data_IF_672413955025
#
_entry.id   IF_672413955025
#
_cell.length_a   1.000
_cell.length_b   1.000
_cell.length_c   1.000
_cell.angle_alpha   90.00
_cell.angle_beta   90.00
_cell.angle_gamma   90.00
#
_symmetry.space_group_name_H-M   'P 1'
#
loop_
_entity.id
_entity.type
_entity.pdbx_description
1 polymer ?
#
# COMPACT_ATOMS: atom_id res chain seq x y z
N UNK A 1 10.33 -52.97 -16.23
CA UNK A 1 10.00 -51.19 -15.32
C UNK A 1 11.31 -51.13 -16.05
N UNK A 2 11.65 -49.74 -16.71
CA UNK A 2 12.51 -49.20 -17.07
C UNK A 2 13.24 -47.80 -16.12
N UNK A 3 13.89 -48.69 -15.07
CA UNK A 3 14.93 -47.88 -14.74
C UNK A 3 15.47 -47.13 -15.36
N UNK A 4 15.45 -46.21 -15.81
CA UNK A 4 15.98 -44.91 -16.37
C UNK A 4 16.86 -44.21 -15.44
N UNK A 5 18.14 -44.59 -15.61
CA UNK A 5 19.17 -43.74 -15.02
C UNK A 5 19.32 -42.62 -14.22
N UNK A 6 18.38 -42.27 -12.99
CA UNK A 6 18.43 -40.53 -12.70
C UNK A 6 20.13 -39.96 -12.44
N UNK A 7 19.92 -39.30 -13.68
CA UNK A 7 21.67 -38.49 -14.23
C UNK A 7 21.61 -37.79 -12.45
N UNK A 8 22.39 -38.23 -11.92
CA UNK A 8 23.04 -37.57 -10.67
C UNK A 8 23.40 -36.06 -11.08
N UNK A 9 23.52 -35.39 -12.01
CA UNK A 9 23.49 -33.86 -12.82
C UNK A 9 22.25 -33.26 -12.29
N UNK A 10 21.36 -34.27 -12.73
CA UNK A 10 20.07 -33.43 -12.11
C UNK A 10 19.03 -33.40 -11.04
N UNK A 11 20.19 -34.13 -10.09
CA UNK A 11 19.76 -33.62 -8.60
C UNK A 11 20.26 -33.03 -7.94
N UNK A 12 21.48 -32.41 -8.33
CA UNK A 12 22.51 -31.48 -8.10
C UNK A 12 21.77 -30.28 -8.13
N UNK A 13 21.42 -29.93 -9.73
CA UNK A 13 21.09 -28.94 -10.09
C UNK A 13 19.33 -28.70 -9.36
N UNK A 14 18.44 -29.69 -8.78
CA UNK A 14 17.39 -29.60 -8.72
C UNK A 14 17.17 -29.15 -7.13
N UNK A 15 18.54 -29.82 -6.08
CA UNK A 15 19.09 -29.70 -4.87
C UNK A 15 18.93 -27.73 -5.11
N UNK A 16 20.22 -27.41 -5.83
CA UNK A 16 20.45 -26.10 -5.76
C UNK A 16 19.23 -24.69 -6.35
N UNK A 17 18.61 -25.27 -7.11
CA UNK A 17 17.35 -25.06 -7.47
C UNK A 17 16.11 -24.39 -6.19
N UNK A 18 16.32 -25.35 -5.29
CA UNK A 18 15.18 -25.84 -4.21
C UNK A 18 15.99 -24.87 -2.98
N UNK A 19 16.89 -24.76 -2.88
CA UNK A 19 18.02 -23.70 -2.04
C UNK A 19 17.04 -21.97 -2.52
N UNK A 20 17.70 -21.91 -3.70
CA UNK A 20 17.45 -20.41 -4.45
C UNK A 20 15.48 -20.31 -3.97
N UNK A 21 15.17 -21.56 -4.53
CA UNK A 21 13.57 -21.30 -3.77
C UNK A 21 13.02 -20.84 -2.48
N UNK A 22 13.66 -21.14 -1.42
CA UNK A 22 13.80 -21.03 -0.18
C UNK A 22 14.36 -19.62 0.31
N UNK A 23 15.28 -19.40 -0.34
CA UNK A 23 15.62 -17.47 -0.28
C UNK A 23 14.80 -16.77 -1.08
N UNK A 24 14.07 -17.01 -2.19
CA UNK A 24 13.21 -16.29 -3.13
C UNK A 24 11.91 -16.32 -2.23
N UNK A 25 11.81 -17.21 -1.41
CA UNK A 25 10.32 -17.28 -0.43
C UNK A 25 10.05 -16.26 0.42
N UNK A 26 11.33 -16.40 1.16
CA UNK A 26 11.49 -15.66 2.11
C UNK A 26 11.46 -14.01 1.88
N UNK A 27 12.76 -13.58 0.48
CA UNK A 27 12.24 -12.32 0.42
C UNK A 27 11.18 -11.68 0.67
N UNK A 28 10.40 -12.61 -0.54
CA UNK A 28 9.08 -11.94 -0.99
C UNK A 28 8.33 -12.03 -0.04
N UNK A 29 8.15 -12.82 1.07
CA UNK A 29 7.20 -12.87 2.28
C UNK A 29 7.70 -11.44 3.03
N UNK A 30 8.94 -11.34 2.97
CA UNK A 30 9.48 -9.83 3.90
C UNK A 30 9.08 -8.20 2.86
N UNK A 31 9.18 -8.17 1.87
CA UNK A 31 8.86 -7.23 0.55
C UNK A 31 7.06 -7.27 1.55
N UNK A 32 6.60 -8.53 0.95
CA UNK A 32 5.15 -8.60 1.14
C UNK A 32 4.69 -7.72 2.59
N UNK A 33 4.98 -8.09 3.62
CA UNK A 33 4.97 -7.36 4.76
C UNK A 33 5.24 -6.43 4.64
N UNK A 34 6.60 -5.36 4.26
CA UNK A 34 7.10 -4.19 4.12
C UNK A 34 5.66 -3.42 2.77
N UNK A 35 5.58 -3.74 2.33
CA UNK A 35 4.47 -3.29 1.03
C UNK A 35 3.20 -3.27 1.46
N UNK A 36 2.40 -4.13 2.80
CA UNK A 36 1.29 -3.96 3.47
C UNK A 36 1.31 -3.24 4.47
N UNK A 37 2.55 -3.07 5.25
CA UNK A 37 2.65 -1.95 6.45
C UNK A 37 2.74 -0.75 5.77
N UNK A 38 3.52 -0.22 4.50
CA UNK A 38 3.30 0.55 4.51
C UNK A 38 1.80 1.23 3.72
N UNK A 39 1.30 0.39 2.88
CA UNK A 39 -0.34 0.54 2.78
C UNK A 39 -0.86 1.31 3.43
N UNK A 40 -0.80 0.34 4.81
CA UNK A 40 -1.87 0.25 5.81
C UNK A 40 -1.75 1.92 7.02
N UNK A 41 -0.23 2.34 6.72
CA UNK A 41 0.36 3.57 7.40
C UNK A 41 -0.25 4.90 6.63
N UNK A 42 -0.16 4.79 4.98
CA UNK A 42 -0.77 5.78 3.98
C UNK A 42 -1.97 5.76 4.50
N UNK A 43 -2.85 4.89 4.43
CA UNK A 43 -4.09 4.76 4.46
C UNK A 43 -4.86 5.11 6.02
N UNK A 44 -3.61 5.11 7.14
CA UNK A 44 -3.72 5.82 8.57
C UNK A 44 -3.85 6.82 8.54
N UNK A 45 -2.82 7.69 7.60
CA UNK A 45 -2.82 8.92 7.73
C UNK A 45 -3.75 9.72 7.20
N UNK A 46 -4.21 9.06 5.92
CA UNK A 46 -5.15 9.42 4.94
C UNK A 46 -6.47 9.64 6.05
N UNK A 47 -7.12 8.88 6.81
CA UNK A 47 -7.96 9.28 7.81
C UNK A 47 -7.65 9.77 8.76
N UNK A 48 -6.57 9.84 9.17
CA UNK A 48 -5.52 10.81 10.17
C UNK A 48 -6.44 12.34 9.85
N UNK A 49 -5.83 12.88 8.78
CA UNK A 49 -5.94 14.02 8.26
C UNK A 49 -8.01 14.26 7.62
N UNK A 50 -8.37 13.14 6.88
CA UNK A 50 -9.67 13.66 6.58
C UNK A 50 -11.01 13.12 7.73
N UNK A 51 -10.62 12.66 9.27
CA UNK A 51 -11.78 12.92 10.35
C UNK A 51 -10.93 14.31 10.95
N UNK A 52 -10.23 15.17 10.78
CA UNK A 52 -9.69 16.05 11.86
C UNK A 52 -8.93 15.77 13.01
N UNK A 53 -8.58 14.62 13.05
CA UNK A 53 -7.99 14.61 13.77
C UNK A 53 -6.32 15.14 14.32
N UNK A 54 -5.65 16.34 13.16
CA UNK A 54 -4.69 16.98 12.77
C UNK A 54 -5.69 17.89 12.04
N UNK A 55 -5.12 19.48 12.91
CA UNK A 55 -5.50 20.88 11.78
C UNK A 55 -4.43 21.06 10.98
N UNK A 56 -5.09 20.70 9.56
CA UNK A 56 -4.45 20.98 8.72
C UNK A 56 -4.08 22.78 8.23
N UNK A 57 -2.92 22.96 8.26
CA UNK A 57 -3.09 24.12 7.95
C UNK A 57 -3.73 25.15 7.04
N UNK A 58 -4.80 25.77 6.97
CA UNK A 58 -5.65 26.22 6.61
C UNK A 58 -7.20 25.74 5.93
N UNK A 59 -7.39 24.69 6.74
CA UNK A 59 -8.78 24.40 7.00
C UNK A 59 -9.34 24.86 7.91
N UNK A 60 -10.51 26.22 7.44
CA UNK A 60 -11.62 26.89 7.89
C UNK A 60 -12.15 25.52 8.22
N UNK A 61 -12.61 25.52 9.61
CA UNK A 61 -13.90 24.54 10.07
C UNK A 61 -15.42 24.78 9.18
N UNK A 62 -15.70 24.08 8.74
CA UNK A 62 -17.09 24.33 8.37
C UNK A 62 -17.83 24.55 9.74
N UNK A 63 -18.02 25.66 10.38
CA UNK A 63 -18.53 25.97 11.29
C UNK A 63 -20.30 26.21 10.76
N UNK A 64 -21.07 25.85 11.54
CA UNK A 64 -22.11 25.52 12.06
C UNK A 64 -22.93 26.44 10.22
N UNK A 65 -23.70 26.02 9.29
CA UNK A 65 -24.32 26.50 8.40
C UNK A 65 -25.33 28.16 8.91
N UNK A 66 -25.03 29.34 9.16
CA UNK A 66 -25.07 30.25 9.73
C UNK A 66 -26.64 30.45 9.12
N UNK A 67 -27.36 30.24 9.87
CA UNK A 67 -28.46 30.84 9.37
C UNK A 67 -28.65 31.80 10.15
N UNK A 68 -29.07 33.62 9.20
CA UNK A 68 -28.41 34.78 9.76
C UNK A 68 -28.84 35.48 10.50
N UNK A 69 -28.77 36.60 11.18
CA UNK A 69 -29.14 37.57 11.26
C UNK A 69 -28.85 38.57 12.64
N UNK A 70 -28.02 39.58 11.65
CA UNK A 70 -28.42 41.08 12.37
C UNK A 70 -27.89 41.34 13.86
N UNK A 71 -26.92 42.56 13.99
CA UNK A 71 -26.60 43.87 14.54
C UNK A 71 -26.06 43.35 16.00
N UNK A 72 -25.15 44.84 16.50
CA UNK A 72 -24.15 45.15 16.90
C UNK A 72 -23.91 44.97 18.40
N UNK A 73 -22.80 45.19 19.35
CA UNK A 73 -22.28 45.59 20.31
C UNK A 73 -22.21 45.04 21.85
N UNK A 74 -20.79 45.03 22.54
CA UNK A 74 -20.33 45.42 23.49
C UNK A 74 -20.20 44.36 24.91
N UNK A 75 -19.22 43.50 24.47
CA UNK A 75 -18.04 43.42 26.17
C UNK A 75 -19.06 42.58 26.85
N UNK A 76 -18.18 41.22 27.12
CA UNK A 76 -17.52 40.83 28.35
C UNK A 76 -16.74 39.34 28.22
N UNK A 77 -15.54 39.25 29.18
CA UNK A 77 -14.33 38.27 29.12
C UNK A 77 -15.77 37.58 30.15
N UNK A 78 -15.67 36.15 29.71
CA UNK A 78 -16.12 34.79 30.92
C UNK A 78 -14.87 33.53 29.95
N UNK A 79 -13.86 33.49 30.86
CA UNK A 79 -13.03 32.34 31.01
C UNK A 79 -13.35 30.98 30.94
N UNK A 80 -14.27 30.43 29.73
CA UNK A 80 -14.58 28.90 30.66
C UNK A 80 -13.32 28.29 30.11
N UNK A 81 -13.18 26.92 31.39
CA UNK A 81 -12.10 25.98 31.49
C UNK A 81 -12.54 25.08 29.75
N UNK A 82 -11.33 25.07 28.86
CA UNK A 82 -11.72 24.32 27.82
C UNK A 82 -11.25 22.87 28.49
N UNK A 83 -12.46 22.05 28.76
CA UNK A 83 -12.41 20.62 29.28
C UNK A 83 -11.95 20.22 27.46
N UNK A 84 -10.71 20.16 27.63
CA UNK A 84 -10.03 19.23 26.22
C UNK A 84 -9.75 18.06 27.10
N UNK A 85 -10.87 17.26 26.33
CA UNK A 85 -11.08 15.81 26.88
C UNK A 85 -9.63 14.87 27.28
N UNK A 86 -9.86 13.78 27.80
CA UNK A 86 -8.43 13.01 27.95
C UNK A 86 -7.85 12.05 26.50
N UNK A 87 -8.90 12.73 25.75
CA UNK A 87 -8.54 12.46 24.33
C UNK A 87 -7.63 12.84 23.24
N UNK A 88 -8.06 14.56 23.43
CA UNK A 88 -7.40 15.40 22.65
C UNK A 88 -5.72 15.71 23.98
N UNK A 89 -6.00 15.32 24.97
CA UNK A 89 -4.30 14.84 25.69
C UNK A 89 -3.97 14.01 25.28
N UNK A 90 -4.25 12.61 25.08
CA UNK A 90 -3.63 11.55 24.45
C UNK A 90 -3.27 11.27 23.16
N UNK A 91 -4.04 12.29 21.99
CA UNK A 91 -3.81 13.10 20.70
C UNK A 91 -2.76 14.18 20.94
N UNK A 92 -1.68 14.34 21.68
CA UNK A 92 -1.04 15.32 21.88
C UNK A 92 -0.43 16.22 20.26
N UNK A 93 -0.83 17.14 20.04
CA UNK A 93 -0.27 17.81 19.02
C UNK A 93 0.48 16.91 17.87
N UNK A 94 -0.24 15.87 16.76
CA UNK A 94 0.08 15.62 15.81
C UNK A 94 0.48 16.91 15.04
N UNK A 95 1.69 16.92 14.39
CA UNK A 95 1.90 18.10 13.86
C UNK A 95 2.02 17.48 12.02
N UNK A 96 1.22 18.15 11.45
CA UNK A 96 1.14 17.93 10.13
C UNK A 96 2.33 17.71 9.26
N UNK A 97 3.26 18.19 9.70
CA UNK A 97 4.74 17.93 9.65
C UNK A 97 5.08 16.74 9.43
N UNK A 98 4.70 15.94 10.56
CA UNK A 98 5.41 14.39 10.89
C UNK A 98 4.25 13.61 9.62
N UNK A 99 2.94 13.92 10.16
CA UNK A 99 2.33 13.47 8.85
C UNK A 99 2.69 13.26 7.35
N UNK A 100 2.63 14.65 7.25
CA UNK A 100 3.42 14.29 5.87
C UNK A 100 5.02 14.03 5.18
N UNK A 101 5.45 13.97 6.67
CA UNK A 101 7.04 13.15 6.64
C UNK A 101 6.79 11.62 6.32
N UNK A 102 6.07 10.97 7.54
CA UNK A 102 5.38 9.81 7.17
C UNK A 102 4.59 9.36 5.86
N UNK A 103 4.21 9.68 5.58
CA UNK A 103 3.27 9.78 4.09
C UNK A 103 4.46 10.05 2.95
N UNK A 104 5.62 10.79 3.00
CA UNK A 104 6.55 11.03 1.97
C UNK A 104 7.54 9.83 2.48
N UNK A 105 7.73 8.96 3.33
CA UNK A 105 8.87 8.03 3.89
C UNK A 105 8.06 6.69 3.28
N UNK A 106 6.94 6.23 3.71
CA UNK A 106 5.88 5.32 3.52
C UNK A 106 5.80 4.84 2.15
N UNK A 107 5.59 6.07 1.08
CA UNK A 107 5.11 6.17 -0.06
C UNK A 107 6.87 5.95 -1.00
N UNK A 108 7.58 6.34 -0.92
CA UNK A 108 8.89 6.00 -1.19
C UNK A 108 9.04 4.61 -0.81
N UNK A 109 8.99 4.23 0.72
CA UNK A 109 9.12 2.72 0.54
C UNK A 109 8.42 1.83 -0.14
N UNK A 110 7.14 2.22 -0.47
CA UNK A 110 5.79 1.43 -0.93
C UNK A 110 6.62 1.26 -2.30
N UNK A 111 6.99 2.32 -2.79
CA UNK A 111 7.36 2.09 -4.55
C UNK A 111 8.38 0.87 -4.18
N UNK A 112 9.69 1.23 -3.36
CA UNK A 112 10.81 0.79 -3.49
C UNK A 112 10.47 -0.95 -3.48
N UNK A 113 9.65 -1.28 -2.55
CA UNK A 113 9.56 -2.51 -1.96
C UNK A 113 8.77 -3.18 -2.77
N UNK A 114 7.51 -2.31 -3.50
CA UNK A 114 6.42 -3.11 -4.28
C UNK A 114 7.32 -3.62 -5.67
N UNK A 115 8.56 -2.99 -6.20
CA UNK A 115 8.99 -3.26 -7.58
C UNK A 115 9.87 -4.71 -7.08
N UNK A 116 10.90 -4.77 -5.83
CA UNK A 116 10.98 -5.92 -4.97
C UNK A 116 9.88 -6.84 -4.78
N UNK A 117 9.54 -6.67 -4.54
CA UNK A 117 8.08 -7.84 -4.53
C UNK A 117 8.08 -8.30 -5.99
N UNK A 118 7.75 -7.36 -6.46
CA UNK A 118 7.60 -7.99 -8.30
C UNK A 118 8.93 -9.09 -8.78
N UNK A 119 9.78 -8.18 -8.86
CA UNK A 119 10.92 -9.33 -9.20
C UNK A 119 11.17 -10.03 -8.25
N UNK A 120 10.63 -10.26 -6.93
CA UNK A 120 11.64 -11.33 -6.10
C UNK A 120 9.82 -13.00 -6.63
N UNK A 121 9.19 -12.29 -7.22
CA UNK A 121 8.31 -13.19 -7.93
C UNK A 121 8.76 -13.67 -8.90
N UNK A 122 9.62 -12.68 -10.10
CA UNK A 122 10.11 -12.80 -11.22
C UNK A 122 11.03 -13.64 -11.13
N UNK A 123 11.80 -13.88 -10.06
CA UNK A 123 12.85 -14.52 -9.85
C UNK A 123 12.30 -16.20 -9.29
N UNK A 124 11.42 -15.74 -8.92
CA UNK A 124 10.70 -17.38 -8.10
C UNK A 124 9.83 -18.17 -9.75
N UNK A 125 9.50 -17.37 -10.07
CA UNK A 125 9.02 -17.84 -11.85
C UNK A 125 10.27 -18.32 -12.93
N UNK A 126 11.40 -17.61 -12.76
CA UNK A 126 12.58 -18.32 -13.45
C UNK A 126 12.90 -19.21 -13.05
N UNK A 127 13.45 -19.30 -11.34
CA UNK A 127 13.59 -20.95 -11.24
C UNK A 127 13.06 -21.95 -11.24
N UNK A 128 11.56 -21.82 -11.35
CA UNK A 128 10.78 -22.62 -11.75
C UNK A 128 10.61 -23.15 -13.11
N UNK A 129 11.04 -22.17 -14.05
CA UNK A 129 11.40 -22.64 -15.29
C UNK A 129 12.32 -23.47 -15.49
N UNK A 130 13.53 -23.31 -14.90
CA UNK A 130 14.66 -23.80 -14.47
C UNK A 130 15.07 -25.23 -14.47
N UNK A 131 14.41 -24.97 -13.18
CA UNK A 131 14.31 -26.29 -12.09
C UNK A 131 13.11 -27.02 -12.55
N UNK A 132 12.64 -26.84 -13.53
CA UNK A 132 11.17 -27.33 -13.41
C UNK A 132 10.71 -27.72 -12.83
N UNK A 133 10.20 -27.24 -11.93
CA UNK A 133 10.06 -27.20 -10.32
C UNK A 133 8.36 -27.62 -10.38
N UNK A 134 7.07 -26.95 -11.66
CA UNK A 134 6.16 -27.37 -11.43
C UNK A 134 5.18 -25.96 -11.25
N UNK A 135 4.16 -25.75 -11.14
CA UNK A 135 3.26 -24.68 -10.40
C UNK A 135 3.15 -23.57 -11.25
N UNK A 136 3.83 -23.58 -12.50
CA UNK A 136 4.44 -22.49 -13.50
C UNK A 136 2.50 -21.53 -13.25
N UNK A 137 1.59 -22.15 -13.55
CA UNK A 137 0.37 -21.57 -13.91
C UNK A 137 0.36 -20.91 -12.43
N UNK A 138 0.36 -21.10 -11.48
CA UNK A 138 0.31 -20.40 -10.24
C UNK A 138 0.70 -18.81 -10.12
N UNK A 139 2.63 -19.35 -10.00
CA UNK A 139 3.68 -18.57 -10.50
C UNK A 139 3.45 -17.38 -11.26
N UNK A 140 3.26 -17.78 -12.34
CA UNK A 140 3.22 -16.41 -13.71
C UNK A 140 1.77 -15.86 -13.40
N UNK A 141 0.69 -16.53 -12.73
CA UNK A 141 -0.42 -15.54 -12.50
C UNK A 141 -0.07 -14.54 -11.54
N UNK A 142 0.71 -14.97 -10.28
CA UNK A 142 1.27 -14.31 -8.97
C UNK A 142 2.15 -13.02 -9.76
N UNK A 143 2.70 -13.14 -10.60
CA UNK A 143 3.85 -12.53 -11.07
C UNK A 143 2.87 -11.20 -11.94
N UNK A 144 2.23 -11.73 -12.78
CA UNK A 144 1.43 -10.45 -13.82
C UNK A 144 0.82 -9.02 -12.57
N UNK A 145 -0.04 -9.90 -11.81
CA UNK A 145 -0.68 -9.39 -10.82
C UNK A 145 0.45 -8.40 -9.84
N UNK A 146 1.13 -8.75 -9.41
CA UNK A 146 2.57 -8.55 -9.00
C UNK A 146 3.04 -6.97 -9.77
N UNK A 147 3.23 -7.29 -11.29
CA UNK A 147 3.64 -6.25 -12.17
C UNK A 147 2.20 -5.04 -12.19
N UNK A 148 1.03 -5.37 -12.06
CA UNK A 148 0.23 -4.54 -12.20
C UNK A 148 0.17 -3.77 -11.02
N UNK A 149 0.00 -4.48 -9.39
CA UNK A 149 0.21 -3.89 -8.76
C UNK A 149 1.64 -2.88 -8.43
N UNK A 150 2.65 -3.00 -8.90
CA UNK A 150 3.99 -1.94 -8.86
C UNK A 150 3.87 -0.87 -10.15
N UNK A 151 3.30 -1.43 -11.07
CA UNK A 151 2.63 0.10 -12.07
C UNK A 151 1.72 0.85 -11.49
N UNK A 152 0.70 0.16 -10.52
CA UNK A 152 -0.41 1.35 -10.23
C UNK A 152 -0.09 1.78 -8.47
N UNK A 153 1.24 1.51 -8.17
CA UNK A 153 1.95 2.00 -7.04
C UNK A 153 2.68 3.39 -7.38
N UNK A 154 3.36 3.28 -8.64
CA UNK A 154 4.66 4.42 -9.18
C UNK A 154 3.03 5.76 -9.14
N UNK A 155 3.44 6.40 -8.92
CA UNK A 155 2.74 8.01 -9.17
C UNK A 155 3.30 8.56 -10.54
N UNK A 156 3.09 7.44 -11.62
CA UNK A 156 3.07 8.91 -12.60
C UNK A 156 2.76 9.88 -12.99
N UNK A 157 1.59 10.64 -12.07
CA UNK A 157 1.34 12.08 -12.22
C UNK A 157 3.04 13.00 -11.99
N UNK A 158 3.41 12.47 -11.18
CA UNK A 158 4.73 13.36 -10.67
C UNK A 158 5.56 13.42 -11.43
N UNK A 159 5.72 11.90 -12.04
CA UNK A 159 7.59 11.98 -12.86
C UNK A 159 6.92 11.61 -14.67
N UNK A 160 5.62 11.92 -14.99
CA UNK A 160 5.32 12.24 -16.13
C UNK A 160 4.57 13.29 -16.82
N UNK A 161 3.67 13.78 -15.61
CA UNK A 161 2.30 14.64 -15.58
C UNK A 161 1.55 13.94 -16.56
N UNK A 162 1.18 12.58 -16.37
CA UNK A 162 0.26 12.11 -16.58
C UNK A 162 -1.16 11.97 -16.35
N UNK A 163 -2.01 11.93 -16.80
CA UNK A 163 -3.40 12.18 -16.25
C UNK A 163 -3.20 10.41 -15.29
N UNK A 164 -3.14 9.55 -15.43
CA UNK A 164 -2.89 8.17 -14.95
C UNK A 164 -2.36 8.32 -13.40
N UNK A 165 -3.30 8.36 -12.33
CA UNK A 165 -3.04 8.30 -11.06
C UNK A 165 -2.82 6.97 -10.33
N UNK A 166 -1.17 7.13 -9.47
CA UNK A 166 -0.86 6.30 -8.42
C UNK A 166 -1.58 6.61 -7.17
N UNK A 167 -0.87 5.34 -6.41
CA UNK A 167 -1.33 4.70 -5.42
C UNK A 167 -0.16 5.59 -3.94
N UNK A 168 0.75 5.70 -5.03
CA UNK A 168 1.59 6.55 -3.87
C UNK A 168 1.13 8.14 -4.60
N UNK A 169 1.00 8.83 -3.40
CA UNK A 169 0.82 10.62 -3.34
C UNK A 169 1.46 11.30 -2.32
N UNK A 170 1.49 12.43 -2.10
CA UNK A 170 2.28 13.16 -0.98
C UNK A 170 1.44 13.93 -0.80
N UNK A 171 2.12 14.73 0.21
CA UNK A 171 0.74 15.31 2.01
C UNK A 171 0.42 16.58 0.53
N UNK A 172 1.06 17.49 0.34
CA UNK A 172 0.79 18.48 -0.91
C UNK A 172 -0.15 18.07 -1.56
N UNK A 173 -0.50 16.84 -2.08
CA UNK A 173 -1.63 16.31 -2.79
C UNK A 173 -3.18 15.73 -2.29
N UNK A 174 -2.61 15.75 -1.00
CA UNK A 174 -3.66 15.24 -0.22
C UNK A 174 -4.06 16.41 0.26
N UNK A 175 -3.86 17.65 0.74
CA UNK A 175 -4.09 18.86 1.24
C UNK A 175 -5.20 19.62 0.10
N UNK A 176 -4.55 19.25 -1.12
CA UNK A 176 -4.77 20.12 -2.50
C UNK A 176 -6.33 19.69 -2.47
N UNK A 177 -6.46 18.53 -2.45
CA UNK A 177 -7.90 17.17 -3.06
C UNK A 177 -8.58 17.45 -1.76
N UNK A 178 -8.19 18.01 -0.51
CA UNK A 178 -9.37 18.03 1.08
C UNK A 178 -10.02 19.09 0.61
N UNK A 179 -9.12 20.51 0.04
CA UNK A 179 -9.44 21.92 -0.19
C UNK A 179 -10.71 21.41 -1.49
N UNK A 180 -10.66 21.08 -2.31
CA UNK A 180 -11.30 20.93 -3.48
C UNK A 180 -12.56 19.67 -3.22
N UNK A 181 -12.34 19.06 -1.88
CA UNK A 181 -13.74 18.40 -1.64
C UNK A 181 -14.48 18.94 -1.05
N UNK A 182 -14.38 20.18 -0.55
CA UNK A 182 -15.49 21.10 -0.16
C UNK A 182 -16.26 22.12 -1.09
N UNK A 183 -15.76 21.32 -2.51
CA UNK A 183 -16.98 22.51 -3.74
C UNK A 183 -17.77 21.69 -4.02
N UNK A 184 -17.67 20.62 -3.60
CA UNK A 184 -19.22 19.67 -4.27
C UNK A 184 -19.20 18.51 -4.26
N UNK A 185 -20.24 17.61 -4.47
CA UNK A 185 -20.31 16.14 -4.29
C UNK A 185 -19.36 15.29 -5.40
N UNK A 186 -19.15 15.48 -6.88
CA UNK A 186 -18.49 15.58 -7.47
C UNK A 186 -17.34 15.36 -7.05
N UNK A 187 -16.06 16.33 -6.98
CA UNK A 187 -15.34 15.97 -5.84
C UNK A 187 -15.08 15.34 -4.53
N UNK A 188 -15.82 14.95 -3.74
CA UNK A 188 -15.57 14.32 -2.79
C UNK A 188 -15.57 12.72 -3.32
N UNK A 189 -16.71 12.24 -4.63
CA UNK A 189 -16.05 10.94 -4.84
C UNK A 189 -14.92 11.30 -5.62
N UNK A 190 -14.39 11.84 -6.61
CA UNK A 190 -13.11 11.85 -7.18
C UNK A 190 -11.91 11.54 -6.12
N UNK A 191 -12.25 12.42 -4.75
CA UNK A 191 -11.03 12.12 -3.61
C UNK A 191 -11.37 10.70 -3.37
N UNK A 192 -12.83 10.11 -2.60
CA UNK A 192 -12.30 8.66 -2.20
C UNK A 192 -11.98 7.60 -2.67
N UNK A 193 -12.08 8.15 -4.62
CA UNK A 193 -12.28 7.06 -5.54
C UNK A 193 -10.55 6.72 -6.07
N UNK A 194 -9.80 8.15 -5.49
CA UNK A 194 -8.51 8.15 -5.79
C UNK A 194 -7.75 7.70 -4.48
N UNK A 195 -7.66 7.88 -3.24
CA UNK A 195 -7.58 7.61 -1.76
C UNK A 195 -7.61 6.68 -1.29
N UNK A 196 -9.14 6.24 -1.65
CA UNK A 196 -9.40 5.19 -0.97
C UNK A 196 -9.24 3.76 -1.88
N UNK A 197 -10.10 3.74 -3.20
CA UNK A 197 -10.90 2.95 -4.00
C UNK A 197 -9.70 2.06 -4.67
N UNK A 198 -8.18 3.04 -5.07
CA UNK A 198 -7.30 2.78 -5.30
C UNK A 198 -6.58 1.89 -4.55
N UNK A 199 -6.50 2.57 -3.33
CA UNK A 199 -5.83 1.77 -2.42
C UNK A 199 -6.54 0.44 -2.29
N UNK A 200 -7.40 0.09 -2.27
CA UNK A 200 -8.24 -1.44 -1.93
C UNK A 200 -8.08 -1.69 -3.12
N UNK A 201 -7.86 -1.57 -4.40
CA UNK A 201 -7.52 -2.39 -5.79
C UNK A 201 -5.48 -2.89 -5.47
N UNK A 202 -5.07 -1.76 -4.92
CA UNK A 202 -3.67 -2.17 -4.92
C UNK A 202 -3.17 -3.42 -3.43
N UNK A 203 -4.17 -3.25 -2.17
CA UNK A 203 -3.73 -4.23 -1.58
C UNK A 203 -4.82 -5.76 -2.04
N UNK A 204 -5.60 -5.69 -2.86
CA UNK A 204 -6.91 -6.92 -3.53
C UNK A 204 -5.65 -7.26 -4.42
N UNK A 205 -4.64 -6.50 -5.26
CA UNK A 205 -3.48 -7.54 -6.00
C UNK A 205 -2.20 -8.17 -5.19
N UNK A 206 -2.18 -7.05 -4.59
CA UNK A 206 -1.13 -7.85 -3.51
C UNK A 206 -1.77 -8.91 -2.68
N UNK A 207 -2.77 -9.09 -1.98
CA UNK A 207 -3.06 -10.34 -1.37
C UNK A 207 -3.26 -11.28 -2.61
N UNK A 208 -3.90 -10.92 -3.28
CA UNK A 208 -4.11 -12.13 -4.72
C UNK A 208 -2.81 -12.59 -5.35
N UNK A 209 -1.64 -12.14 -5.65
CA UNK A 209 -0.49 -12.25 -5.66
C UNK A 209 0.13 -13.44 -4.83
N UNK A 210 0.08 -12.77 -3.19
CA UNK A 210 0.51 -13.57 -2.65
C UNK A 210 -0.21 -14.75 -2.26
N UNK A 211 -1.41 -15.22 -2.20
CA UNK A 211 -2.13 -16.42 -1.83
C UNK A 211 -1.71 -17.22 -3.11
N UNK A 212 -1.25 -16.69 -4.69
CA UNK A 212 -1.18 -17.70 -5.45
C UNK A 212 0.17 -18.25 -5.88
N UNK A 213 1.18 -17.05 -5.10
CA UNK A 213 2.32 -17.56 -4.84
C UNK A 213 2.60 -18.50 -3.69
N UNK A 214 1.72 -18.30 -2.50
CA UNK A 214 1.57 -19.44 -1.85
C UNK A 214 1.41 -20.59 -2.34
N UNK A 215 0.32 -20.62 -2.95
CA UNK A 215 -0.44 -22.27 -3.96
C UNK A 215 0.60 -22.79 -4.65
N UNK A 216 1.79 -21.62 -5.13
CA UNK A 216 2.87 -22.53 -6.06
C UNK A 216 4.08 -23.04 -5.18
N UNK A 217 4.00 -22.46 -4.43
CA UNK A 217 5.14 -23.04 -3.28
C UNK A 217 4.58 -24.32 -2.98
N UNK A 218 3.14 -24.13 -2.10
CA UNK A 218 2.02 -25.91 -1.82
C UNK A 218 2.57 -26.93 -3.04
N UNK A 219 2.07 -26.52 -3.98
CA UNK A 219 2.64 -27.33 -5.32
C UNK A 219 3.53 -27.80 -5.43
N UNK A 220 5.10 -26.92 -4.96
CA UNK A 220 6.54 -27.59 -5.47
C UNK A 220 6.11 -28.40 -3.86
N UNK A 221 6.18 -28.72 -2.71
CA UNK A 221 6.82 -29.37 -1.70
C UNK A 221 5.65 -30.47 -2.14
N UNK A 222 4.70 -30.52 -2.53
CA UNK A 222 3.84 -31.63 -2.58
C UNK A 222 4.41 -32.73 -3.91
N UNK A 223 4.80 -31.76 -4.88
CA UNK A 223 6.04 -32.80 -5.72
C UNK A 223 6.80 -33.32 -5.41
N UNK A 224 7.49 -33.00 -4.01
CA UNK A 224 8.69 -33.16 -3.71
C UNK A 224 8.41 -34.72 -2.27
N UNK A 225 7.51 -34.65 -2.37
CA UNK A 225 7.08 -35.40 -0.82
C UNK A 225 7.26 -35.33 -0.01
N UNK A 226 7.55 -33.54 0.63
CA UNK A 226 7.95 -33.53 1.63
C UNK A 226 5.95 -33.21 2.56
N UNK A 227 5.67 -33.21 2.09
CA UNK A 227 4.11 -33.02 3.03
C UNK A 227 2.98 -34.17 2.09
#
# INVERSE_FOLDING_TARGET
MNDVPVNPNNMVETSDSLEAVGVFRAWKNIFFAIVLICLLLTQAAFWAVDLGFIEAPGTVKPADAALGSTDAAAATAAVEPNDKGLVQGLVGEFDFDLVARVIGVASGILIVSGILFALAVFFCLMVSLVGRLGGINHISRAFILGLIMAALIIPWQRLFGSNVVGVAYGADELLRWLDAKGEGLPNVIFYYLRFTALWVVVLLLLIMSQVRSSGWSKSILRRLEII
#
